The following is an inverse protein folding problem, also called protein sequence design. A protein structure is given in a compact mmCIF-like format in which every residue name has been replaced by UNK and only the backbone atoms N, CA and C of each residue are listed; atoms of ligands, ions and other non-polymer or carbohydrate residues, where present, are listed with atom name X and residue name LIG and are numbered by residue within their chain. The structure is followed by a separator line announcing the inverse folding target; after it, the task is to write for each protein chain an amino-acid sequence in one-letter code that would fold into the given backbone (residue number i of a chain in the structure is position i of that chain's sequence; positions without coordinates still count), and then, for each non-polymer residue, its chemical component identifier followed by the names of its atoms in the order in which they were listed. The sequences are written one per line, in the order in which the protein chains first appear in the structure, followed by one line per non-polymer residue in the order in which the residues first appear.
data_IF_965813316950
#
_entry.id   IF_965813316950
#
_cell.length_a   1.000
_cell.length_b   1.000
_cell.length_c   1.000
_cell.angle_alpha   90.00
_cell.angle_beta   90.00
_cell.angle_gamma   90.00
#
_symmetry.space_group_name_H-M   'P 1'
#
loop_
_entity.id
_entity.type
_entity.pdbx_description
1 polymer ?
#
# COMPACT_ATOMS: atom_id res chain seq x y z
N UNK A 1 18.17 -42.25 29.24
CA UNK A 1 16.78 -41.60 30.07
C UNK A 1 17.10 -40.02 29.91
N UNK A 2 17.01 -38.98 29.37
CA UNK A 2 17.10 -37.62 29.82
C UNK A 2 16.17 -36.63 28.30
N UNK A 3 15.04 -36.83 28.34
CA UNK A 3 14.07 -36.24 27.20
C UNK A 3 14.45 -34.64 27.83
N UNK A 4 15.25 -33.89 26.86
CA UNK A 4 15.11 -32.28 26.55
C UNK A 4 14.20 -32.13 25.55
N UNK A 5 12.97 -31.90 26.18
CA UNK A 5 11.69 -31.22 25.31
C UNK A 5 12.26 -29.53 25.18
N UNK A 6 13.36 -29.34 23.85
CA UNK A 6 12.88 -28.09 23.69
C UNK A 6 11.48 -28.02 22.82
N UNK A 7 10.54 -27.11 23.59
CA UNK A 7 9.20 -26.89 23.11
C UNK A 7 10.03 -25.48 22.10
N UNK A 8 9.68 -26.53 20.59
CA UNK A 8 9.70 -25.94 19.11
C UNK A 8 8.60 -24.86 19.20
N UNK A 9 8.36 -24.21 20.33
CA UNK A 9 6.97 -23.30 19.96
C UNK A 9 7.36 -21.96 18.71
N UNK A 10 8.43 -22.15 17.44
CA UNK A 10 8.75 -21.48 16.52
C UNK A 10 7.82 -20.28 16.20
N UNK A 11 7.97 -19.40 16.09
CA UNK A 11 7.34 -18.64 15.18
C UNK A 11 6.90 -18.82 14.31
N UNK A 12 5.45 -18.74 13.46
CA UNK A 12 5.47 -19.01 12.06
C UNK A 12 4.66 -18.21 11.23
N UNK A 13 5.49 -17.64 10.15
CA UNK A 13 4.57 -16.70 9.26
C UNK A 13 3.45 -17.58 8.66
N UNK A 14 3.44 -18.43 8.26
CA UNK A 14 2.10 -18.85 7.49
C UNK A 14 0.76 -19.07 8.51
N UNK A 15 1.36 -19.25 9.80
CA UNK A 15 0.09 -19.50 10.78
C UNK A 15 -0.25 -17.66 11.34
N UNK A 16 0.79 -17.87 11.84
CA UNK A 16 0.40 -15.56 11.80
C UNK A 16 -0.17 -14.72 10.45
N UNK A 17 0.15 -14.97 9.64
CA UNK A 17 -0.63 -14.61 8.33
C UNK A 17 -1.91 -15.34 8.49
N UNK A 18 -2.36 -16.47 8.61
CA UNK A 18 -3.37 -17.14 8.71
C UNK A 18 -4.68 -16.30 9.46
N UNK A 19 -4.11 -16.22 10.88
CA UNK A 19 -4.69 -15.50 12.11
C UNK A 19 -5.08 -13.70 12.06
N UNK A 20 -3.77 -13.50 11.19
CA UNK A 20 -3.99 -11.67 10.79
C UNK A 20 -4.79 -11.89 9.66
N UNK A 21 -5.33 -12.49 9.41
CA UNK A 21 -6.29 -12.33 7.96
C UNK A 21 -7.64 -12.37 8.15
N UNK A 22 -8.06 -13.49 9.42
CA UNK A 22 -8.85 -13.13 10.12
C UNK A 22 -9.23 -11.80 10.98
N UNK A 23 -8.11 -11.50 11.86
CA UNK A 23 -8.32 -10.01 12.51
C UNK A 23 -8.23 -9.14 12.20
N UNK A 24 -7.56 -8.93 11.23
CA UNK A 24 -7.17 -7.46 10.50
C UNK A 24 -8.73 -7.01 10.04
N UNK A 25 -9.74 -7.50 9.98
CA UNK A 25 -11.11 -7.01 9.35
C UNK A 25 -12.01 -6.37 10.76
N UNK A 26 -11.57 -6.27 11.71
CA UNK A 26 -12.48 -5.86 12.91
C UNK A 26 -12.89 -4.38 13.01
N UNK A 27 -14.25 -4.26 13.77
CA UNK A 27 -14.98 -2.71 13.33
C UNK A 27 -14.08 -1.83 14.28
N UNK A 28 -13.32 -2.41 15.82
CA UNK A 28 -13.02 -1.33 16.82
C UNK A 28 -11.79 -0.91 16.42
N UNK A 29 -11.52 0.22 15.98
CA UNK A 29 -10.60 1.62 15.62
C UNK A 29 -9.36 0.90 17.16
N UNK A 30 -9.16 1.27 18.19
CA UNK A 30 -8.85 0.43 19.54
C UNK A 30 -8.68 -0.42 18.83
N UNK A 31 -8.57 -2.20 18.44
CA UNK A 31 -8.45 -3.07 18.75
C UNK A 31 -7.39 -2.93 17.18
N UNK A 32 -7.64 -2.45 15.98
CA UNK A 32 -6.93 -2.30 15.15
C UNK A 32 -5.64 -1.44 15.10
N UNK A 33 -5.65 -0.80 16.13
CA UNK A 33 -4.41 0.03 16.27
C UNK A 33 -3.23 -0.72 16.93
N UNK A 34 -3.78 -1.51 18.74
CA UNK A 34 -3.14 -2.43 19.02
C UNK A 34 -2.85 -3.54 17.83
N UNK A 35 -3.51 -4.09 16.95
CA UNK A 35 -2.83 -5.14 16.15
C UNK A 35 -2.02 -4.65 15.48
N UNK A 36 -2.36 -3.33 14.92
CA UNK A 36 -1.17 -3.16 13.96
C UNK A 36 0.04 -2.44 14.07
N UNK A 37 -0.04 -1.29 15.20
CA UNK A 37 1.10 -0.59 15.76
C UNK A 37 1.93 -1.62 16.93
N UNK A 38 1.33 -2.48 17.86
CA UNK A 38 2.09 -3.38 18.59
C UNK A 38 2.39 -4.75 18.42
N UNK A 39 1.72 -5.66 17.44
CA UNK A 39 1.58 -6.56 17.15
C UNK A 39 2.44 -6.73 15.84
N UNK A 40 1.54 -6.52 15.03
CA UNK A 40 2.57 -6.09 13.58
C UNK A 40 3.49 -5.60 13.44
N UNK A 41 4.04 -4.47 13.62
CA UNK A 41 4.93 -4.03 13.44
C UNK A 41 6.16 -4.75 14.34
N UNK A 42 6.05 -5.07 15.55
CA UNK A 42 6.61 -5.97 16.52
C UNK A 42 6.91 -7.20 15.84
N UNK A 43 6.10 -8.08 14.90
CA UNK A 43 6.71 -9.25 14.01
C UNK A 43 7.41 -8.72 12.84
N UNK A 44 7.07 -7.62 12.19
CA UNK A 44 7.95 -6.95 11.09
C UNK A 44 8.98 -6.68 11.76
N UNK A 45 9.52 -6.40 12.86
CA UNK A 45 10.62 -5.51 13.05
C UNK A 45 11.82 -7.11 14.39
N UNK A 46 10.66 -7.94 14.67
CA UNK A 46 11.57 -8.92 15.06
C UNK A 46 11.58 -9.91 14.85
N UNK A 47 11.46 -10.47 13.60
CA UNK A 47 11.40 -11.69 12.97
C UNK A 47 11.39 -11.62 11.21
N UNK A 48 12.63 -12.47 10.77
CA UNK A 48 13.14 -11.92 9.86
C UNK A 48 12.01 -13.10 9.05
N UNK A 49 11.41 -12.72 7.81
CA UNK A 49 10.48 -12.50 6.47
C UNK A 49 11.24 -13.70 5.84
N UNK A 50 10.54 -14.26 4.53
CA UNK A 50 11.22 -14.55 3.34
C UNK A 50 10.14 -12.81 2.48
N UNK A 51 10.44 -13.15 0.89
CA UNK A 51 10.03 -12.50 -0.07
C UNK A 51 8.01 -12.74 -0.33
N UNK A 52 8.22 -13.89 0.08
CA UNK A 52 6.81 -14.58 -0.03
C UNK A 52 6.03 -13.92 1.25
N UNK A 53 6.71 -13.82 2.24
CA UNK A 53 5.73 -13.61 3.38
C UNK A 53 5.14 -12.52 3.68
N UNK A 54 6.45 -11.63 2.90
CA UNK A 54 6.40 -9.63 2.75
C UNK A 54 4.96 -9.59 1.69
N UNK A 55 5.14 -10.37 0.89
CA UNK A 55 3.80 -10.52 -0.26
C UNK A 55 2.51 -11.11 0.25
N UNK A 56 2.54 -12.13 1.46
CA UNK A 56 1.35 -12.26 2.11
C UNK A 56 0.94 -11.10 3.21
N UNK A 57 1.82 -10.61 4.25
CA UNK A 57 1.55 -9.76 4.63
C UNK A 57 0.34 -8.35 4.37
N UNK A 58 1.68 -7.59 2.53
CA UNK A 58 1.00 -6.84 2.71
C UNK A 58 -0.62 -6.99 1.61
N UNK A 59 -0.60 -8.49 0.67
CA UNK A 59 -2.33 -9.06 0.57
C UNK A 59 -2.89 -9.11 1.62
N UNK A 60 -2.68 -9.77 3.21
CA UNK A 60 -3.27 -9.42 4.07
C UNK A 60 -4.36 -8.07 4.61
N UNK A 61 -2.93 -7.36 4.40
CA UNK A 61 -3.24 -5.73 4.61
C UNK A 61 -4.53 -5.20 3.91
N UNK A 62 -4.18 -5.34 2.62
CA UNK A 62 -4.96 -4.93 1.12
C UNK A 62 -7.00 -5.36 1.77
N UNK A 63 -6.76 -6.06 2.56
CA UNK A 63 -8.64 -6.26 3.15
C UNK A 63 -8.80 -5.22 3.35
N UNK A 64 -7.99 -4.41 4.58
CA UNK A 64 -7.98 -2.77 5.16
C UNK A 64 -8.41 -1.98 4.44
N UNK A 65 -8.44 -1.97 2.79
CA UNK A 65 -8.78 -0.48 1.88
C UNK A 65 -10.13 -0.68 1.88
N UNK A 66 -10.98 -1.18 1.65
CA UNK A 66 -12.51 -1.14 2.00
C UNK A 66 -13.27 -0.66 3.08
N UNK A 67 -12.20 -0.92 4.40
CA UNK A 67 -12.91 -1.21 5.54
C UNK A 67 -12.13 0.05 6.44
N UNK A 68 -11.15 0.47 6.48
CA UNK A 68 -10.46 1.54 7.46
C UNK A 68 -10.49 2.69 6.74
N UNK A 69 -11.64 3.29 6.42
CA UNK A 69 -11.40 4.69 5.95
C UNK A 69 -11.45 5.81 7.11
N UNK A 70 -11.34 5.63 8.17
CA UNK A 70 -10.89 6.70 9.35
C UNK A 70 -9.30 6.60 9.22
N UNK A 71 -9.12 7.99 9.93
CA UNK A 71 -7.78 8.43 9.30
C UNK A 71 -6.61 7.74 10.43
N UNK A 72 -7.14 7.39 11.83
CA UNK A 72 -6.54 6.34 12.88
C UNK A 72 -6.20 5.35 12.24
N UNK A 73 -7.20 4.46 11.85
CA UNK A 73 -6.79 3.50 11.17
C UNK A 73 -5.73 3.09 9.57
N UNK A 74 -6.08 4.31 8.65
CA UNK A 74 -4.72 4.30 7.70
C UNK A 74 -3.51 4.76 8.11
N UNK A 75 -3.62 5.92 8.90
CA UNK A 75 -2.00 5.91 9.76
C UNK A 75 -1.31 4.94 10.21
N UNK A 76 -2.13 3.87 11.18
CA UNK A 76 -1.54 2.88 12.05
C UNK A 76 -1.00 1.87 10.50
N UNK A 77 -2.09 1.97 9.67
CA UNK A 77 -1.48 0.67 8.12
C UNK A 77 -0.27 1.18 7.55
N UNK A 78 -0.23 2.34 7.22
CA UNK A 78 0.66 3.40 6.24
C UNK A 78 1.89 3.39 7.58
N UNK A 79 1.96 3.28 9.11
CA UNK A 79 2.79 2.79 9.68
C UNK A 79 3.69 1.20 9.27
N UNK A 80 2.54 0.57 9.22
CA UNK A 80 3.30 -1.29 9.08
C UNK A 80 4.49 -1.19 7.96
N UNK A 81 3.30 -0.86 6.73
CA UNK A 81 4.04 -0.63 5.41
C UNK A 81 4.83 -0.20 5.38
N UNK A 82 5.32 1.76 5.99
CA UNK A 82 6.20 1.95 5.93
C UNK A 82 7.70 1.21 7.36
N UNK A 83 7.43 1.01 7.90
CA UNK A 83 8.20 -0.42 8.43
C UNK A 83 8.55 -1.66 7.22
N UNK A 84 7.99 -1.89 6.79
CA UNK A 84 8.25 -3.13 6.07
C UNK A 84 9.60 -2.87 4.83
N UNK A 85 8.49 -1.29 4.03
CA UNK A 85 9.41 -0.43 3.19
C UNK A 85 11.09 -0.15 3.47
N UNK A 86 11.43 0.17 4.65
CA UNK A 86 12.47 0.64 5.63
C UNK A 86 13.16 -0.29 5.76
N UNK A 87 12.85 -1.37 6.06
CA UNK A 87 13.49 -2.91 6.22
C UNK A 87 13.84 -3.87 5.23
N UNK A 88 12.82 -3.64 3.82
CA UNK A 88 13.13 -4.55 2.66
C UNK A 88 12.47 -3.82 1.47
N UNK A 89 12.85 -2.81 1.59
CA UNK A 89 13.02 -2.07 -0.11
C UNK A 89 12.38 -2.44 -1.14
N UNK A 90 13.04 -3.30 -1.24
CA UNK A 90 12.95 -4.04 -2.72
C UNK A 90 11.68 -4.96 -2.98
N UNK A 91 11.94 -5.53 -2.31
CA UNK A 91 10.58 -6.87 -1.73
C UNK A 91 9.63 -5.94 -1.36
N UNK A 92 9.22 -4.77 -0.75
CA UNK A 92 8.27 -4.26 -0.53
C UNK A 92 7.47 -3.57 -1.91
N UNK A 93 8.30 -2.70 -2.74
CA UNK A 93 7.99 -2.63 -3.89
C UNK A 93 7.56 -3.25 -4.94
N UNK A 94 7.78 -4.48 -5.13
CA UNK A 94 7.66 -6.02 -6.13
C UNK A 94 6.19 -6.19 -5.02
N UNK A 95 6.01 -6.69 -3.85
CA UNK A 95 4.80 -6.60 -3.50
C UNK A 95 3.57 -5.88 -3.54
N UNK A 96 4.25 -4.60 -3.50
CA UNK A 96 2.92 -3.49 -3.73
C UNK A 96 2.64 -3.66 -4.83
N UNK A 97 3.21 -3.58 -6.57
CA UNK A 97 3.15 -3.30 -7.77
C UNK A 97 2.31 -5.00 -7.82
N UNK A 98 2.63 -5.79 -7.21
CA UNK A 98 1.33 -6.96 -7.55
C UNK A 98 0.43 -6.49 -6.87
N UNK A 99 0.28 -6.63 -5.50
CA UNK A 99 -1.09 -6.69 -4.71
C UNK A 99 -2.18 -5.02 -5.23
N UNK A 100 -1.33 -4.14 -5.21
CA UNK A 100 -2.20 -3.00 -6.36
C UNK A 100 -2.40 -3.16 -7.60
N UNK A 101 -1.95 -3.70 -8.13
CA UNK A 101 -1.81 -4.33 -9.51
C UNK A 101 -3.00 -5.05 -9.93
N UNK A 102 -3.05 -5.76 -9.34
CA UNK A 102 -4.50 -7.38 -8.72
C UNK A 102 -5.56 -6.25 -8.59
N UNK A 103 -5.46 -5.06 -7.16
CA UNK A 103 -6.19 -3.98 -7.05
C UNK A 103 -6.95 -3.02 -8.14
N UNK A 104 -6.00 -2.93 -9.11
CA UNK A 104 -6.19 -1.43 -9.95
C UNK A 104 -8.02 -2.38 -11.30
N UNK A 105 -7.27 -3.48 -11.51
CA UNK A 105 -8.90 -3.60 -12.49
C UNK A 105 -10.01 -3.69 -12.12
N UNK A 106 -10.10 -3.62 -10.49
CA UNK A 106 -11.12 -3.46 -9.98
C UNK A 106 -11.31 -1.86 -9.50
N UNK A 107 -10.43 -1.33 -9.50
CA UNK A 107 -10.27 0.06 -9.36
C UNK A 107 -10.36 1.11 -9.99
N UNK A 108 -9.84 1.09 -11.64
CA UNK A 108 -9.82 1.78 -12.59
C UNK A 108 -10.33 0.85 -13.79
N UNK A 109 -10.55 0.17 -14.73
CA UNK A 109 -10.53 -0.75 -15.49
C UNK A 109 -10.23 -0.05 -16.62
N UNK A 110 -9.14 -0.73 -17.40
CA UNK A 110 -8.40 -0.38 -18.30
C UNK A 110 -9.17 0.68 -19.82
N UNK A 111 -10.54 0.35 -20.05
CA UNK A 111 -11.61 0.58 -20.66
C UNK A 111 -12.50 1.95 -20.11
N UNK A 112 -12.41 1.86 -18.77
CA UNK A 112 -13.65 3.02 -18.33
C UNK A 112 -12.86 4.39 -18.48
N UNK A 113 -12.95 5.34 -19.28
CA UNK A 113 -13.02 6.60 -19.54
C UNK A 113 -14.02 7.83 -18.69
N UNK A 114 -14.45 7.03 -18.10
CA UNK A 114 -15.21 8.42 -17.13
C UNK A 114 -15.43 7.50 -15.42
N UNK A 115 -14.96 8.61 -15.06
CA UNK A 115 -14.56 8.38 -13.22
C UNK A 115 -15.97 7.82 -12.50
N UNK A 116 -16.94 8.07 -12.45
CA UNK A 116 -18.00 7.90 -12.12
C UNK A 116 -18.56 6.47 -12.52
N UNK A 117 -17.62 5.50 -14.06
CA UNK A 117 -18.37 4.29 -14.36
C UNK A 117 -16.94 3.30 -13.14
N UNK A 118 -15.92 3.34 -12.04
CA UNK A 118 -15.37 2.89 -11.70
C UNK A 118 -16.08 2.47 -10.66
N UNK A 119 -15.90 0.86 -10.29
CA UNK A 119 -16.56 0.51 -9.34
C UNK A 119 -16.09 0.62 -7.92
N UNK A 120 -14.82 1.17 -7.73
CA UNK A 120 -14.20 1.52 -6.40
C UNK A 120 -14.67 2.74 -5.57
N UNK A 121 -14.72 2.90 -4.34
CA UNK A 121 -15.11 3.86 -3.92
C UNK A 121 -13.64 5.09 -4.19
N UNK A 122 -14.22 6.18 -4.16
CA UNK A 122 -13.03 7.22 -4.16
C UNK A 122 -12.11 7.27 -3.11
N UNK A 123 -12.61 6.93 -1.70
CA UNK A 123 -11.73 6.59 -0.50
C UNK A 123 -10.75 5.27 -0.87
N UNK A 124 -11.32 4.51 -0.95
CA UNK A 124 -10.66 3.39 -1.57
C UNK A 124 -9.55 3.54 -2.46
N UNK A 125 -9.72 4.35 -3.33
CA UNK A 125 -8.99 4.66 -4.21
C UNK A 125 -7.81 5.76 -3.84
N UNK A 126 -8.25 6.80 -2.83
CA UNK A 126 -7.05 7.43 -2.58
C UNK A 126 -6.21 6.45 -1.53
N UNK A 127 -6.48 5.83 -0.57
CA UNK A 127 -5.84 4.71 0.09
C UNK A 127 -5.06 4.15 -1.07
N UNK A 128 -5.37 3.09 -1.64
CA UNK A 128 -4.55 2.63 -2.55
C UNK A 128 -3.08 3.63 -3.41
N UNK A 129 -3.38 5.03 -3.44
CA UNK A 129 -2.59 6.16 -4.14
C UNK A 129 -1.96 6.37 -2.91
N UNK A 130 -2.16 6.60 -1.58
CA UNK A 130 -1.30 6.64 -0.37
C UNK A 130 0.01 5.46 -0.45
N UNK A 131 -0.64 4.00 -0.68
CA UNK A 131 0.24 3.07 -0.82
C UNK A 131 1.38 2.98 -1.67
N UNK A 132 0.54 3.02 -3.08
CA UNK A 132 1.69 3.36 -4.43
C UNK A 132 2.44 4.19 -4.42
N UNK A 133 2.20 5.54 -3.99
CA UNK A 133 3.15 6.47 -3.53
C UNK A 133 4.44 6.48 -2.24
N UNK A 134 4.26 5.85 -1.32
CA UNK A 134 4.96 5.29 -0.53
C UNK A 134 6.12 4.06 -1.38
N UNK A 135 5.33 3.26 -1.98
CA UNK A 135 6.03 2.17 -2.46
C UNK A 135 6.95 2.59 -3.40
N UNK A 136 6.73 3.74 -4.19
CA UNK A 136 7.16 4.31 -5.23
C UNK A 136 8.07 5.12 -4.34
N UNK A 137 8.24 6.02 -3.83
CA UNK A 137 9.27 6.73 -2.75
C UNK A 137 10.31 5.69 -1.92
N UNK A 138 10.07 4.30 -1.41
CA UNK A 138 10.97 3.57 -1.05
C UNK A 138 11.80 2.76 -2.24
N UNK A 139 11.12 2.35 -2.85
CA UNK A 139 12.09 2.16 -4.11
C UNK A 139 13.01 2.90 -4.84
N UNK A 140 12.64 4.51 -5.19
CA UNK A 140 13.21 5.46 -5.69
C UNK A 140 14.51 5.90 -4.67
N UNK A 141 14.75 5.62 -3.49
CA UNK A 141 15.38 5.87 -2.95
C UNK A 141 16.77 5.04 -2.55
N UNK A 142 16.26 3.58 -2.94
CA UNK A 142 17.18 2.34 -2.99
C UNK A 142 17.38 1.67 -4.18
N UNK A 143 16.90 2.52 -5.15
CA UNK A 143 17.85 1.42 -6.34
C UNK A 143 18.07 2.34 -7.90
N UNK A 144 17.65 4.08 -7.16
CA UNK A 144 17.57 4.71 -7.95
C UNK A 144 16.52 5.12 -9.08
N UNK A 145 16.26 5.85 -10.11
CA UNK A 145 14.82 6.16 -11.30
C UNK A 145 15.50 5.39 -12.45
N UNK A 146 15.76 3.67 -12.82
CA UNK A 146 15.60 3.27 -13.53
C UNK A 146 14.72 2.92 -14.63
N UNK A 147 14.86 3.94 -15.76
CA UNK A 147 13.55 3.89 -16.60
C UNK A 147 13.28 2.54 -17.32
N UNK A 148 13.92 1.51 -17.18
CA UNK A 148 14.36 0.42 -17.64
C UNK A 148 13.27 -0.63 -16.73
N UNK A 149 13.45 -0.19 -15.57
CA UNK A 149 12.89 -1.34 -14.44
C UNK A 149 11.36 -1.39 -14.04
N UNK A 150 11.14 -2.77 -14.83
CA UNK A 150 9.90 -3.10 -14.72
C UNK A 150 8.78 -2.97 -13.40
N UNK A 151 9.77 -3.17 -12.42
CA UNK A 151 8.64 -2.74 -11.15
C UNK A 151 8.78 -1.36 -10.94
N UNK A 152 9.82 -0.32 -11.64
CA UNK A 152 9.58 1.07 -11.19
C UNK A 152 8.14 1.77 -12.04
N UNK A 153 8.67 1.09 -13.52
CA UNK A 153 7.40 1.32 -14.52
C UNK A 153 5.68 1.33 -14.04
N UNK A 154 5.80 -0.31 -13.29
CA UNK A 154 4.03 -0.29 -12.35
C UNK A 154 3.75 0.41 -11.93
N UNK A 155 4.92 1.10 -10.82
CA UNK A 155 4.21 1.59 -9.54
C UNK A 155 4.06 3.29 -10.02
N UNK A 156 4.65 2.96 -11.23
CA UNK A 156 4.50 4.98 -11.93
C UNK A 156 2.97 4.55 -12.48
N UNK A 157 2.73 3.27 -13.43
CA UNK A 157 1.54 4.17 -14.11
C UNK A 157 0.58 3.53 -12.86
N UNK A 158 0.65 2.42 -12.06
CA UNK A 158 -0.02 2.20 -10.55
C UNK A 158 -0.80 3.87 -9.88
N UNK A 159 0.22 4.18 -9.58
CA UNK A 159 0.10 6.18 -9.51
C UNK A 159 -0.59 7.13 -10.38
N UNK A 160 -0.12 7.35 -11.39
CA UNK A 160 -0.84 7.85 -12.66
C UNK A 160 -2.05 7.70 -12.91
N UNK A 161 -2.45 6.16 -13.17
CA UNK A 161 -4.25 5.72 -12.86
C UNK A 161 -4.90 6.15 -11.95
N UNK A 162 -4.53 5.59 -10.58
CA UNK A 162 -5.28 6.14 -9.20
C UNK A 162 -5.40 7.45 -9.02
N UNK A 163 -4.28 8.15 -8.61
CA UNK A 163 -4.82 9.90 -9.31
C UNK A 163 -5.54 10.40 -10.35
N UNK A 164 -5.49 10.13 -11.80
CA UNK A 164 -6.45 10.50 -12.67
C UNK A 164 -7.84 9.99 -12.24
N UNK A 165 -8.53 8.55 -11.48
CA UNK A 165 -9.61 7.89 -10.69
C UNK A 165 -9.81 8.92 -9.69
N UNK A 166 -9.42 9.73 -9.02
CA UNK A 166 -9.23 10.55 -7.87
C UNK A 166 -9.61 12.01 -8.11
N UNK A 167 -9.35 11.91 -9.60
CA UNK A 167 -9.17 13.44 -10.20
C UNK A 167 -10.90 13.33 -9.90
N UNK A 168 -11.10 14.56 -9.84
CA UNK A 168 -12.75 14.96 -10.52
C UNK A 168 -13.05 15.68 -11.90
N UNK A 169 -13.40 14.35 -12.39
CA UNK A 169 -14.17 14.14 -13.84
C UNK A 169 -15.33 15.29 -13.41
N UNK A 170 -15.56 16.24 -13.49
CA UNK A 170 -16.73 17.18 -13.87
C UNK A 170 -18.19 16.88 -13.21
N UNK A 171 -17.91 17.27 -12.26
CA UNK A 171 -19.09 17.61 -11.88
C UNK A 171 -19.62 19.19 -10.99
N UNK A 172 -20.75 19.92 -11.76
CA UNK A 172 -20.70 20.96 -11.09
C UNK A 172 -21.02 21.04 -9.45
N UNK A 173 -21.18 19.68 -8.56
CA UNK A 173 -21.31 19.83 -7.54
C UNK A 173 -20.32 18.74 -7.17
N UNK A 174 -19.05 19.29 -6.82
CA UNK A 174 -18.17 18.70 -6.21
C UNK A 174 -18.23 18.60 -4.31
N UNK A 175 -18.60 17.54 -3.79
CA UNK A 175 -18.48 17.64 -2.73
C UNK A 175 -16.92 17.95 -2.25
N UNK A 176 -16.91 18.84 -0.99
CA UNK A 176 -15.97 19.17 -0.37
C UNK A 176 -14.89 18.29 -0.06
N UNK A 177 -15.40 17.39 0.53
CA UNK A 177 -14.24 15.71 0.94
C UNK A 177 -13.71 15.65 -0.27
N UNK A 178 -14.00 15.36 -1.62
CA UNK A 178 -13.62 14.82 -3.13
C UNK A 178 -12.67 16.01 -3.52
N UNK A 179 -13.11 17.46 -3.36
CA UNK A 179 -11.82 18.15 -3.26
C UNK A 179 -10.54 17.74 -2.46
N UNK A 180 -11.07 17.94 -1.06
CA UNK A 180 -9.86 17.80 -0.10
C UNK A 180 -9.09 16.47 -0.36
N UNK A 181 -9.60 15.47 -0.85
CA UNK A 181 -8.89 13.98 -1.33
C UNK A 181 -8.63 14.17 -2.43
N UNK A 182 -8.66 14.77 -3.99
CA UNK A 182 -8.06 15.21 -4.61
C UNK A 182 -6.99 15.88 -4.95
N UNK A 183 -6.89 17.55 -3.70
CA UNK A 183 -5.82 17.75 -3.32
C UNK A 183 -5.02 17.93 -2.70
N UNK A 184 -5.24 16.26 -1.95
CA UNK A 184 -4.30 15.42 -0.73
C UNK A 184 -4.01 14.80 -1.75
N UNK A 185 -3.84 13.73 -2.47
CA UNK A 185 -3.77 12.77 -3.53
C UNK A 185 -2.53 13.54 -4.74
N UNK A 186 -2.95 15.44 -5.18
CA UNK A 186 -1.76 15.66 -5.80
C UNK A 186 -0.41 15.96 -4.91
N UNK A 187 -0.57 16.49 -3.75
CA UNK A 187 0.06 16.96 -3.34
C UNK A 187 1.59 15.48 -2.30
N UNK A 188 0.65 14.82 -2.26
CA UNK A 188 1.59 13.42 -2.02
C UNK A 188 2.31 13.15 -3.70
N UNK A 189 1.59 13.13 -4.42
CA UNK A 189 2.61 12.63 -5.56
C UNK A 189 3.62 13.46 -5.67
N UNK A 190 2.72 15.08 -5.66
CA UNK A 190 3.80 16.09 -5.72
C UNK A 190 5.15 15.86 -5.00
N UNK A 191 5.08 15.19 -3.94
CA UNK A 191 6.08 15.96 -2.40
C UNK A 191 7.18 14.53 -2.74
N UNK A 192 6.62 13.19 -3.71
CA UNK A 192 7.29 12.06 -4.29
C UNK A 192 8.56 12.44 -5.30
N UNK A 193 7.81 12.79 -6.65
CA UNK A 193 8.16 13.64 -7.78
C UNK A 193 9.38 15.03 -7.33
N UNK A 194 8.91 15.81 -6.39
CA UNK A 194 10.23 16.78 -6.08
C UNK A 194 11.21 16.34 -5.21
N UNK A 195 10.97 15.17 -4.78
CA UNK A 195 11.95 15.10 -3.64
C UNK A 195 13.05 13.78 -4.82
N UNK A 196 12.31 13.17 -5.65
CA UNK A 196 13.69 12.30 -6.61
C UNK A 196 13.12 13.04 -8.42
N UNK A 197 13.67 14.25 -8.59
CA UNK A 197 13.47 14.87 -9.98
C UNK A 197 14.26 14.21 -10.56
N UNK A 198 15.17 14.00 -10.74
CA UNK A 198 15.89 12.83 -12.01
C UNK A 198 14.91 11.49 -11.83
N UNK A 199 14.13 10.79 -11.19
CA UNK A 199 13.05 9.78 -11.02
C UNK A 199 12.24 10.49 -12.72
N UNK A 200 11.40 11.97 -12.47
CA UNK A 200 10.81 12.28 -13.46
C UNK A 200 11.29 12.45 -14.77
N UNK A 201 12.43 12.33 -15.00
CA UNK A 201 13.19 12.62 -16.68
C UNK A 201 12.69 11.00 -17.46
N UNK A 202 13.13 10.10 -16.07
CA UNK A 202 12.97 8.66 -16.46
C UNK A 202 11.46 8.30 -17.22
N UNK A 203 10.62 9.19 -15.88
CA UNK A 203 9.32 8.55 -16.35
C UNK A 203 8.43 9.08 -17.52
N UNK A 204 9.02 10.43 -18.23
CA UNK A 204 8.68 10.99 -19.15
C UNK A 204 8.98 10.23 -20.46
N UNK A 205 10.43 9.58 -20.48
CA UNK A 205 10.50 8.52 -21.27
C UNK A 205 10.01 7.44 -21.63
N UNK A 206 8.85 6.72 -20.64
CA UNK A 206 7.75 5.88 -21.10
C UNK A 206 6.93 5.79 -21.72
#
# INVERSE_FOLDING_TARGET
MSETGADDNGFSWKMYLESLALRVGTSSVKQRCELLETEVIGHVVGQEASDKEVLGLVVVLKKTIPLYVDRVSRAAVHKVLASIGAQRPQTFGRAMAVVLDGAMETAQPRKTTHPDAIPSTQASRFVMLTWATQALDVYTREQGSDASDAVWKRLVLLTARLLWGIAPAHAQNIDRKAMSMSRSAHREVWRVVRAHPEAVGSMLDV
#
